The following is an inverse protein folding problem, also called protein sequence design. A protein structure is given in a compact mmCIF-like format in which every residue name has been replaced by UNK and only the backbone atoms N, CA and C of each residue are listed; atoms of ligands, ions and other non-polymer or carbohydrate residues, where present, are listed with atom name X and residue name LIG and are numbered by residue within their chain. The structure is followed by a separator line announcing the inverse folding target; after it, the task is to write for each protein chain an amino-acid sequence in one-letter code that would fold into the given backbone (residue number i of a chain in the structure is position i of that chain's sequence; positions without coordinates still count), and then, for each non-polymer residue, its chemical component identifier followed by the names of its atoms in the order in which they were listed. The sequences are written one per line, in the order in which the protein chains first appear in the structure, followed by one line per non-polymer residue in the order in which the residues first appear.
data_IF_758353209417
#
_entry.id   IF_758353209417
#
_cell.length_a   1.000
_cell.length_b   1.000
_cell.length_c   1.000
_cell.angle_alpha   90.00
_cell.angle_beta   90.00
_cell.angle_gamma   90.00
#
_symmetry.space_group_name_H-M   'P 1'
#
loop_
_entity.id
_entity.type
_entity.pdbx_description
1 polymer ?
#
# COMPACT_ATOMS: atom_id res chain seq x y z
N UNK A 1 -0.75 -5.41 -1.01
CA UNK A 1 -2.00 -5.01 -1.28
C UNK A 1 -3.04 -4.92 0.12
N UNK A 2 -3.95 -4.45 -0.16
CA UNK A 2 -4.51 -4.05 1.15
C UNK A 2 -5.44 -5.65 1.42
N UNK A 3 -5.43 -5.35 3.00
CA UNK A 3 -6.12 -6.85 3.45
C UNK A 3 -7.36 -7.27 2.96
N UNK A 4 -8.12 -6.23 2.26
CA UNK A 4 -9.68 -6.33 2.24
C UNK A 4 -9.81 -7.09 0.98
N UNK A 5 -10.66 -8.59 0.68
CA UNK A 5 -10.84 -9.25 -0.23
C UNK A 5 -11.15 -8.39 -1.61
N UNK A 6 -10.23 -8.75 -2.54
CA UNK A 6 -9.98 -8.20 -3.78
C UNK A 6 -11.73 -8.44 -4.73
N UNK A 7 -12.26 -9.56 -4.26
CA UNK A 7 -13.31 -10.02 -5.21
C UNK A 7 -14.21 -9.90 -4.98
N UNK A 8 -14.42 -9.05 -3.27
CA UNK A 8 -15.58 -8.17 -2.65
C UNK A 8 -15.71 -6.85 -3.55
N UNK A 9 -14.68 -6.16 -3.93
CA UNK A 9 -14.99 -4.89 -4.55
C UNK A 9 -15.06 -5.41 -6.14
N UNK A 10 -14.70 -6.11 -6.58
CA UNK A 10 -14.82 -6.59 -8.00
C UNK A 10 -16.51 -7.20 -8.70
N UNK A 11 -17.15 -7.13 -7.06
CA UNK A 11 -18.42 -8.08 -7.02
C UNK A 11 -19.53 -7.12 -6.72
N UNK A 12 -19.61 -5.74 -6.81
CA UNK A 12 -20.81 -4.91 -6.82
C UNK A 12 -22.04 -5.09 -6.71
N UNK A 13 -23.12 -4.70 -6.01
CA UNK A 13 -24.40 -5.29 -6.04
C UNK A 13 -25.12 -4.40 -7.43
N UNK A 14 -25.59 -4.97 -8.53
CA UNK A 14 -25.84 -4.76 -10.16
C UNK A 14 -26.87 -3.44 -9.62
N UNK A 15 -27.03 -3.05 -8.53
CA UNK A 15 -27.57 -1.95 -8.68
C UNK A 15 -26.55 -0.35 -8.74
N UNK A 16 -25.51 -1.14 -8.24
CA UNK A 16 -24.46 0.31 -8.06
C UNK A 16 -23.04 0.61 -9.44
N UNK A 17 -23.87 1.21 -10.23
CA UNK A 17 -22.90 1.87 -11.11
C UNK A 17 -21.39 1.85 -10.99
N UNK A 18 -20.16 1.29 -11.53
CA UNK A 18 -19.47 1.98 -11.18
C UNK A 18 -18.39 1.91 -12.32
N UNK A 19 -17.87 3.67 -12.36
CA UNK A 19 -17.47 4.03 -13.22
C UNK A 19 -16.35 4.55 -13.50
N UNK A 20 -15.36 4.27 -12.45
CA UNK A 20 -13.69 4.71 -12.51
C UNK A 20 -12.89 3.64 -11.58
N UNK A 21 -12.33 2.70 -12.14
CA UNK A 21 -10.99 2.20 -11.12
C UNK A 21 -9.88 3.01 -10.88
N UNK A 22 -9.63 3.56 -9.98
CA UNK A 22 -8.61 3.95 -9.03
C UNK A 22 -7.48 2.82 -8.63
N UNK A 23 -6.22 3.07 -8.78
CA UNK A 23 -5.10 2.56 -8.50
C UNK A 23 -4.23 2.96 -7.80
N UNK A 24 -4.46 2.61 -5.95
CA UNK A 24 -3.89 3.70 -5.17
C UNK A 24 -1.45 3.28 -5.74
N UNK A 25 -1.04 3.78 -5.90
CA UNK A 25 0.38 3.94 -5.78
C UNK A 25 1.00 5.22 -5.20
N UNK A 26 0.25 5.43 -4.14
CA UNK A 26 0.67 6.65 -3.31
C UNK A 26 1.91 6.60 -2.19
N UNK A 27 1.21 5.40 -1.60
CA UNK A 27 2.31 4.81 -0.22
C UNK A 27 3.04 5.85 0.62
N UNK A 28 2.03 6.30 1.42
CA UNK A 28 2.34 7.62 1.89
C UNK A 28 2.72 6.90 3.69
N UNK A 29 2.95 5.93 3.58
CA UNK A 29 3.41 5.57 4.78
C UNK A 29 5.00 5.67 4.95
N UNK A 30 5.95 6.61 5.57
CA UNK A 30 6.93 6.58 6.17
C UNK A 30 7.76 5.40 6.04
N UNK A 31 8.82 5.48 5.49
CA UNK A 31 10.08 4.20 5.52
C UNK A 31 9.65 3.46 4.81
N UNK A 32 8.57 3.11 4.02
CA UNK A 32 8.10 2.33 3.15
C UNK A 32 8.46 2.47 1.64
N UNK A 33 8.82 1.61 0.82
CA UNK A 33 9.12 1.92 -0.99
C UNK A 33 8.74 0.41 -1.46
N UNK A 34 8.11 -0.18 -0.71
CA UNK A 34 7.65 -1.50 -2.08
C UNK A 34 6.76 -1.18 -2.94
N UNK A 35 5.72 -0.54 -2.56
CA UNK A 35 5.19 -0.39 -3.94
C UNK A 35 5.62 0.71 -4.70
N UNK A 36 6.40 2.05 -4.86
CA UNK A 36 6.98 2.73 -5.21
C UNK A 36 8.41 1.70 -6.15
N UNK A 37 9.08 0.80 -5.49
CA UNK A 37 9.90 -0.27 -6.39
C UNK A 37 9.24 -0.75 -7.57
N UNK A 38 7.88 -1.73 -6.89
CA UNK A 38 7.09 -2.42 -8.04
C UNK A 38 6.38 -1.63 -8.96
N UNK A 39 6.43 -0.36 -8.90
CA UNK A 39 5.82 0.59 -9.54
C UNK A 39 7.20 0.74 -11.06
N UNK A 40 8.46 1.17 -10.32
CA UNK A 40 9.66 1.19 -10.91
C UNK A 40 10.06 -0.45 -11.93
N UNK A 41 9.96 -1.50 -11.27
CA UNK A 41 10.32 -2.50 -11.85
C UNK A 41 9.15 -3.57 -12.32
N UNK A 42 8.35 -3.37 -12.16
CA UNK A 42 7.29 -4.21 -12.61
C UNK A 42 5.41 -3.46 -13.20
N UNK A 43 5.83 -2.53 -13.93
CA UNK A 43 4.97 -1.42 -14.26
C UNK A 43 4.28 -2.30 -15.47
N UNK A 44 4.85 -3.10 -16.12
CA UNK A 44 3.93 -4.05 -17.44
C UNK A 44 2.89 -5.07 -16.85
N UNK A 45 3.73 -5.78 -15.87
CA UNK A 45 2.05 -6.20 -15.22
C UNK A 45 1.19 -5.49 -14.01
N UNK A 46 1.68 -4.31 -13.59
CA UNK A 46 0.95 -3.18 -13.33
C UNK A 46 -0.38 -2.88 -14.08
N UNK A 47 0.44 -2.66 -14.91
CA UNK A 47 -0.89 -1.86 -16.37
C UNK A 47 -1.41 -3.34 -16.95
N UNK A 48 -0.76 -4.10 -17.01
CA UNK A 48 -1.90 -5.23 -17.71
C UNK A 48 -2.77 -5.92 -16.38
N UNK A 49 -2.65 -5.80 -15.31
CA UNK A 49 -3.32 -6.01 -14.81
C UNK A 49 -4.73 -5.33 -13.90
N UNK A 50 -3.99 -3.70 -14.30
CA UNK A 50 -5.00 -2.49 -14.42
C UNK A 50 -6.20 -2.80 -15.74
N UNK A 51 -5.79 -2.90 -16.70
CA UNK A 51 -6.69 -3.94 -18.34
C UNK A 51 -7.89 -4.84 -17.40
N UNK A 52 -7.00 -6.27 -17.30
CA UNK A 52 -7.91 -7.48 -16.39
C UNK A 52 -9.05 -6.73 -15.78
N UNK A 53 -8.85 -5.93 -14.69
CA UNK A 53 -9.63 -4.78 -13.88
C UNK A 53 -10.81 -4.18 -14.45
N UNK A 54 -10.56 -3.32 -15.49
CA UNK A 54 -11.49 -2.51 -16.23
C UNK A 54 -12.74 -3.33 -16.93
N UNK A 55 -11.88 -4.50 -17.45
CA UNK A 55 -13.05 -5.34 -18.29
C UNK A 55 -13.47 -6.13 -17.85
N UNK A 56 -13.12 -6.59 -16.03
CA UNK A 56 -14.18 -7.23 -14.96
C UNK A 56 -14.82 -6.45 -14.66
N UNK A 57 -14.43 -5.21 -14.32
CA UNK A 57 -15.69 -4.29 -13.68
C UNK A 57 -16.65 -3.41 -15.35
N UNK A 58 -16.03 -3.70 -16.81
CA UNK A 58 -17.01 -3.31 -17.59
C UNK A 58 -17.11 -1.39 -17.88
N UNK A 59 -15.68 -0.89 -17.48
CA UNK A 59 -15.69 0.45 -17.42
C UNK A 59 -13.88 0.63 -18.00
N UNK A 60 -13.84 1.82 -18.39
CA UNK A 60 -13.19 2.38 -19.49
C UNK A 60 -11.94 3.54 -18.64
N UNK A 61 -12.44 3.91 -17.50
CA UNK A 61 -11.78 5.08 -17.15
C UNK A 61 -11.14 4.33 -16.03
N UNK A 62 -10.04 4.44 -15.95
CA UNK A 62 -8.87 3.76 -15.05
C UNK A 62 -7.39 5.18 -14.63
N UNK A 63 -7.24 5.44 -13.16
CA UNK A 63 -6.63 6.96 -12.78
C UNK A 63 -5.33 5.88 -11.82
N UNK A 64 -4.00 5.86 -12.01
CA UNK A 64 -3.28 5.65 -10.74
C UNK A 64 -3.17 7.13 -10.01
N UNK A 65 -3.46 6.73 -9.05
CA UNK A 65 -2.68 8.07 -8.15
C UNK A 65 -1.36 7.55 -7.52
N UNK A 66 -0.30 8.47 -7.44
CA UNK A 66 1.46 8.72 -7.00
C UNK A 66 1.03 9.53 -6.40
N UNK A 67 2.11 9.79 -5.21
CA UNK A 67 2.74 11.38 -4.52
C UNK A 67 3.52 11.89 -5.37
N UNK A 68 3.70 13.11 -5.16
CA UNK A 68 4.78 13.93 -6.08
C UNK A 68 6.09 14.22 -5.57
N UNK A 69 6.38 12.98 -5.19
CA UNK A 69 7.95 12.49 -4.15
C UNK A 69 8.59 11.49 -4.95
N UNK A 70 7.73 11.19 -5.59
CA UNK A 70 8.01 9.38 -6.81
C UNK A 70 8.39 10.41 -8.45
N UNK A 71 8.70 11.23 -8.68
CA UNK A 71 8.56 11.64 -10.08
C UNK A 71 9.17 10.54 -11.48
N UNK A 72 9.84 9.60 -10.96
CA UNK A 72 10.17 8.50 -11.46
C UNK A 72 9.03 7.06 -11.95
N UNK A 73 8.43 7.23 -10.68
CA UNK A 73 7.24 6.12 -11.21
C UNK A 73 6.67 7.29 -11.52
N UNK A 74 6.06 8.58 -11.78
CA UNK A 74 5.44 9.09 -12.00
C UNK A 74 5.07 9.45 -13.72
N UNK A 75 6.38 9.42 -14.37
CA UNK A 75 7.11 9.61 -15.44
C UNK A 75 6.71 8.24 -16.13
N UNK A 76 7.21 7.25 -15.62
CA UNK A 76 7.09 6.05 -16.29
C UNK A 76 6.23 5.31 -16.67
N UNK A 77 5.10 5.76 -15.29
CA UNK A 77 3.93 4.83 -15.68
C UNK A 77 3.08 5.82 -16.47
N UNK A 78 3.21 6.92 -16.74
CA UNK A 78 2.36 8.07 -17.52
C UNK A 78 2.74 7.66 -19.07
N UNK A 79 3.79 7.67 -19.60
CA UNK A 79 4.65 7.01 -20.46
C UNK A 79 4.04 5.66 -20.81
N UNK A 80 4.27 4.82 -20.08
CA UNK A 80 3.74 3.19 -19.92
C UNK A 80 2.11 3.27 -20.32
N UNK A 81 1.52 4.08 -19.88
CA UNK A 81 -0.11 3.66 -19.37
C UNK A 81 -0.97 4.75 -20.38
N UNK A 82 -0.25 5.75 -21.02
CA UNK A 82 -0.75 6.79 -21.93
C UNK A 82 -1.24 5.60 -22.95
N UNK A 83 -0.41 4.62 -24.16
CA UNK A 83 -0.97 3.88 -25.19
C UNK A 83 -2.51 3.16 -24.89
N UNK A 84 -2.31 3.01 -23.31
CA UNK A 84 -3.59 2.00 -22.43
C UNK A 84 -4.35 2.31 -22.45
N UNK A 85 -4.36 3.81 -22.50
CA UNK A 85 -5.79 4.93 -21.56
C UNK A 85 -5.81 4.84 -20.34
N UNK A 86 -4.41 4.92 -19.54
CA UNK A 86 -4.85 4.81 -18.17
C UNK A 86 -3.86 6.14 -17.67
N UNK A 87 -4.66 6.78 -17.03
CA UNK A 87 -4.41 7.90 -16.66
C UNK A 87 -3.25 7.67 -15.24
N UNK A 88 -2.24 8.63 -15.41
CA UNK A 88 -1.95 9.00 -14.31
C UNK A 88 -1.54 10.39 -12.98
N UNK A 89 -1.92 9.98 -12.22
CA UNK A 89 -2.25 11.57 -11.05
C UNK A 89 -1.36 12.15 -10.19
N UNK A 90 -0.27 12.82 -10.55
CA UNK A 90 0.41 13.18 -9.08
C UNK A 90 -0.85 13.61 -8.08
N UNK A 91 0.05 13.62 -6.92
CA UNK A 91 -0.90 13.79 -5.60
C UNK A 91 0.17 14.69 -4.20
N UNK A 92 -0.44 15.49 -3.80
CA UNK A 92 0.50 16.08 -2.81
C UNK A 92 0.88 15.11 -1.88
N UNK A 93 1.86 15.03 -1.21
CA UNK A 93 2.59 14.29 -0.03
C UNK A 93 2.37 14.84 0.68
N UNK A 94 1.06 13.73 1.82
CA UNK A 94 0.71 14.44 3.21
C UNK A 94 -0.07 12.82 3.18
N UNK A 95 0.05 12.87 5.11
CA UNK A 95 -0.98 11.29 4.96
C UNK A 95 -2.55 12.28 5.94
N UNK A 96 -3.04 10.90 5.67
CA UNK A 96 -3.07 9.71 4.83
C UNK A 96 -3.45 10.09 3.66
N UNK A 97 -2.91 10.12 2.20
CA UNK A 97 -3.53 10.78 1.16
C UNK A 97 -3.67 9.38 0.02
N UNK A 98 -2.89 8.08 1.48
CA UNK A 98 -3.07 6.59 0.39
C UNK A 98 -4.56 6.07 0.95
N UNK A 99 -4.98 6.95 2.17
CA UNK A 99 -6.16 6.41 2.41
C UNK A 99 -7.53 6.22 1.62
N UNK A 100 -8.10 5.44 1.32
CA UNK A 100 -8.99 5.30 -0.18
C UNK A 100 -10.18 6.29 -0.33
N UNK A 101 -10.90 7.04 1.08
CA UNK A 101 -11.43 8.08 0.95
C UNK A 101 -11.07 9.31 0.41
N UNK A 102 -9.66 9.61 0.75
CA UNK A 102 -9.26 10.46 0.64
C UNK A 102 -8.60 10.44 -0.57
N UNK A 103 -8.21 9.51 -0.89
CA UNK A 103 -7.46 9.28 -2.45
C UNK A 103 -8.83 9.18 -3.54
N UNK A 104 -10.28 8.86 -3.46
CA UNK A 104 -11.56 9.37 -4.03
C UNK A 104 -11.40 10.32 -4.16
N UNK A 105 -11.85 11.91 -3.10
CA UNK A 105 -11.64 12.75 -3.24
C UNK A 105 -10.93 13.70 -3.95
N UNK A 106 -9.69 13.48 -3.77
CA UNK A 106 -8.58 13.97 -4.41
C UNK A 106 -8.39 13.55 -5.46
N UNK A 107 -8.80 12.43 -6.40
CA UNK A 107 -8.81 11.95 -7.60
C UNK A 107 -10.31 12.68 -8.36
N UNK A 108 -11.31 12.42 -7.27
CA UNK A 108 -13.01 12.61 -8.60
C UNK A 108 -13.31 13.85 -8.25
N UNK A 109 -13.31 14.25 -6.92
CA UNK A 109 -14.00 14.98 -6.00
C UNK A 109 -15.36 14.71 -5.44
N UNK A 110 -15.24 13.21 -5.66
CA UNK A 110 -16.31 12.97 -4.93
C UNK A 110 -16.12 12.37 -3.41
N UNK A 111 -16.93 12.70 -2.50
CA UNK A 111 -16.80 12.66 -1.32
C UNK A 111 -17.89 11.37 -0.87
N UNK A 112 -17.06 10.28 -0.35
CA UNK A 112 -17.40 8.97 0.15
C UNK A 112 -18.70 8.98 1.60
N UNK A 113 -19.63 8.55 1.47
CA UNK A 113 -20.26 9.15 3.12
C UNK A 113 -19.78 7.87 3.61
N UNK A 114 -20.04 8.87 5.43
CA UNK A 114 -19.68 7.99 6.57
C UNK A 114 -20.32 6.72 6.84
N UNK A 115 -19.66 5.58 6.52
CA UNK A 115 -20.31 4.24 7.24
C UNK A 115 -20.49 3.80 5.47
N UNK A 116 -20.13 4.48 4.76
CA UNK A 116 -20.57 3.47 3.13
C UNK A 116 -19.19 3.12 2.61
N UNK A 117 -19.39 2.13 0.91
CA UNK A 117 -18.03 2.24 0.87
C UNK A 117 -18.07 2.70 -0.27
N UNK A 118 -16.51 2.88 -1.55
CA UNK A 118 -16.61 3.58 -2.34
C UNK A 118 -17.27 3.44 -3.37
N UNK A 119 -18.02 1.91 -3.69
CA UNK A 119 -19.07 1.75 -4.66
C UNK A 119 -20.50 2.76 -4.60
N UNK A 120 -20.32 3.43 -3.33
CA UNK A 120 -21.96 4.22 -3.24
C UNK A 120 -21.57 5.19 -4.32
N UNK A 121 -20.37 5.73 -4.77
CA UNK A 121 -19.83 6.95 -5.47
C UNK A 121 -19.58 6.61 -6.86
N UNK A 122 -19.70 5.09 -7.23
CA UNK A 122 -19.62 4.53 -8.66
C UNK A 122 -17.65 4.56 -8.91
N UNK A 123 -16.99 4.45 -7.77
CA UNK A 123 -15.56 3.82 -7.63
C UNK A 123 -15.31 2.40 -6.98
N UNK A 124 -14.13 1.97 -7.57
CA UNK A 124 -13.34 0.82 -6.97
C UNK A 124 -11.64 1.37 -7.09
N UNK A 125 -11.52 0.99 -5.63
CA UNK A 125 -9.99 1.73 -5.53
C UNK A 125 -9.10 -0.45 -5.19
N UNK A 126 -8.12 -0.18 -6.44
CA UNK A 126 -7.07 -1.39 -5.52
C UNK A 126 -5.72 -0.77 -5.48
N UNK A 127 -4.84 -1.45 -4.68
CA UNK A 127 -3.43 -1.38 -4.76
C UNK A 127 -2.48 -1.44 -5.45
N UNK A 128 -1.95 -1.04 -6.13
CA UNK A 128 -0.78 -1.05 -7.59
C UNK A 128 -0.16 -2.92 -7.35
N UNK A 129 0.08 -3.54 -5.96
CA UNK A 129 0.44 -4.86 -5.80
C UNK A 129 -0.35 -5.57 -6.24
N UNK A 130 -1.46 -5.23 -5.80
CA UNK A 130 -3.16 -6.09 -5.93
C UNK A 130 -3.11 -6.04 -7.39
N UNK A 131 -2.95 -5.18 -8.18
CA UNK A 131 -3.23 -4.95 -9.76
C UNK A 131 -2.19 -6.18 -10.60
N UNK A 132 -1.01 -6.21 -9.86
CA UNK A 132 0.56 -6.92 -10.36
C UNK A 132 -0.12 -8.47 -9.98
N UNK A 133 -0.50 -8.31 -9.06
CA UNK A 133 -1.11 -9.99 -8.40
C UNK A 133 -2.52 -10.37 -9.36
N UNK A 134 -3.12 -9.69 -9.72
CA UNK A 134 -4.11 -9.48 -10.69
C UNK A 134 -3.54 -10.73 -12.06
N UNK A 135 -2.83 -9.70 -12.73
CA UNK A 135 -2.48 -10.35 -13.71
C UNK A 135 -1.49 -11.88 -13.87
N UNK A 136 -0.90 -11.95 -12.88
CA UNK A 136 -0.28 -12.97 -12.17
C UNK A 136 -1.27 -13.80 -12.23
N UNK A 137 -2.52 -14.30 -11.83
CA UNK A 137 -3.32 -14.75 -11.55
C UNK A 137 -3.45 -15.37 -12.78
N UNK A 138 -4.08 -14.47 -13.49
CA UNK A 138 -4.58 -14.15 -15.29
C UNK A 138 -3.71 -14.77 -15.98
N UNK A 139 -2.54 -14.32 -16.03
CA UNK A 139 -1.78 -14.75 -17.36
C UNK A 139 -1.08 -16.30 -17.24
N UNK A 140 -0.29 -16.10 -15.67
CA UNK A 140 0.22 -17.66 -15.57
C UNK A 140 -0.47 -18.63 -14.38
N UNK A 141 -1.43 -18.14 -13.91
CA UNK A 141 -2.52 -18.98 -13.36
C UNK A 141 -1.75 -19.18 -11.88
N UNK A 142 -0.96 -17.99 -11.21
CA UNK A 142 -0.36 -18.52 -9.98
C UNK A 142 -1.49 -17.08 -8.74
N UNK A 143 -1.19 -18.13 -8.03
CA UNK A 143 -2.28 -17.25 -6.96
C UNK A 143 -1.24 -16.40 -6.02
N UNK A 144 -2.01 -15.39 -5.34
CA UNK A 144 -1.11 -14.35 -4.35
C UNK A 144 -0.22 -15.31 -3.75
N UNK A 145 0.82 -15.88 -3.43
CA UNK A 145 2.07 -16.76 -2.45
C UNK A 145 3.38 -15.51 -2.26
N UNK A 146 3.40 -14.96 -2.88
CA UNK A 146 4.62 -13.77 -2.46
C UNK A 146 4.28 -12.50 -2.65
N UNK A 147 4.69 -11.50 -2.30
CA UNK A 147 5.04 -9.89 -2.36
C UNK A 147 6.04 -9.26 -2.39
N UNK A 148 6.29 -7.93 -2.54
CA UNK A 148 7.55 -7.06 -2.10
C UNK A 148 7.23 -6.77 -0.47
N UNK A 149 7.98 -6.36 0.14
CA UNK A 149 8.10 -5.80 1.38
C UNK A 149 9.37 -5.05 1.76
N UNK A 150 9.23 -3.96 2.34
CA UNK A 150 9.89 -2.80 2.70
C UNK A 150 10.67 -3.43 4.03
N UNK A 151 11.82 -3.81 4.60
CA UNK A 151 12.50 -4.26 5.41
C UNK A 151 13.60 -3.31 6.11
N UNK A 152 13.19 -2.19 7.09
CA UNK A 152 13.98 -1.04 7.24
C UNK A 152 13.72 -0.78 8.46
N UNK A 153 14.13 0.86 8.98
CA UNK A 153 14.23 1.22 10.18
C UNK A 153 15.46 1.29 11.02
N UNK A 154 16.30 1.89 11.82
CA UNK A 154 17.59 2.12 12.34
C UNK A 154 18.19 1.30 12.93
N UNK A 155 16.82 -0.08 13.32
CA UNK A 155 17.63 -1.61 14.05
C UNK A 155 17.88 -2.62 12.69
N UNK A 156 17.84 -2.50 11.54
CA UNK A 156 18.70 -2.60 10.41
C UNK A 156 19.91 -2.71 9.58
N UNK A 157 20.55 -3.48 9.78
CA UNK A 157 22.27 -2.76 9.34
C UNK A 157 22.09 -2.71 7.69
N UNK A 158 21.03 -3.85 6.65
CA UNK A 158 21.11 -3.28 5.37
C UNK A 158 19.90 -3.38 4.85
N UNK A 159 18.68 -1.96 5.20
CA UNK A 159 17.63 -1.86 4.27
C UNK A 159 17.33 -2.09 2.87
N UNK A 160 16.27 -3.04 2.87
CA UNK A 160 16.09 -3.60 1.54
C UNK A 160 14.46 -3.41 1.07
N UNK A 161 13.82 -3.85 0.04
CA UNK A 161 13.05 -3.79 -0.45
C UNK A 161 13.55 -5.77 -0.76
N UNK A 162 12.44 -6.54 -0.45
CA UNK A 162 12.68 -8.26 -0.50
C UNK A 162 11.12 -8.43 -1.35
N UNK A 163 11.48 -9.53 -1.91
CA UNK A 163 10.18 -10.38 -2.71
C UNK A 163 10.21 -11.62 -1.43
N UNK A 164 9.27 -11.39 -0.78
CA UNK A 164 9.04 -12.65 -0.01
C UNK A 164 7.57 -13.70 -0.02
N UNK A 165 7.72 -14.72 0.18
CA UNK A 165 6.47 -15.44 0.07
C UNK A 165 5.75 -15.27 1.34
N UNK A 166 4.33 -15.29 1.50
CA UNK A 166 3.74 -15.30 2.48
C UNK A 166 3.78 -16.76 3.75
N UNK A 167 3.99 -16.03 4.73
CA UNK A 167 4.37 -17.35 5.73
C UNK A 167 6.16 -17.08 5.96
N UNK A 168 6.77 -16.85 5.43
CA UNK A 168 7.96 -15.75 5.40
C UNK A 168 8.05 -15.23 6.81
N UNK A 169 9.17 -16.53 8.25
CA UNK A 169 8.95 -15.53 9.25
C UNK A 169 9.61 -13.90 9.35
N UNK A 170 9.51 -13.13 10.15
CA UNK A 170 10.16 -12.00 9.97
C UNK A 170 11.30 -12.18 10.45
N UNK A 171 12.05 -13.19 11.45
CA UNK A 171 13.53 -13.31 11.16
C UNK A 171 14.12 -13.28 10.46
N UNK A 172 13.41 -14.06 9.29
CA UNK A 172 14.57 -14.50 8.49
C UNK A 172 14.46 -13.05 7.57
N UNK A 173 13.35 -12.03 7.04
CA UNK A 173 13.84 -10.96 6.66
C UNK A 173 14.34 -10.31 6.84
N UNK A 174 14.60 -10.11 8.46
CA UNK A 174 15.53 -9.43 8.97
C UNK A 174 17.19 -10.24 8.50
N UNK A 175 17.23 -11.34 8.56
CA UNK A 175 18.34 -12.25 8.46
C UNK A 175 18.96 -11.45 7.03
N UNK A 176 18.10 -11.63 6.15
CA UNK A 176 18.44 -11.04 4.42
C UNK A 176 19.02 -9.60 4.50
N UNK A 177 18.73 -9.06 5.46
CA UNK A 177 18.90 -7.70 5.48
C UNK A 177 20.15 -7.56 6.42
N UNK A 178 20.89 -8.41 6.18
CA UNK A 178 22.30 -8.57 7.22
C UNK A 178 22.45 -8.28 8.32
N UNK A 179 20.85 -8.54 9.25
CA UNK A 179 20.71 -8.30 10.90
C UNK A 179 20.27 -7.66 11.79
N UNK A 180 20.05 -7.54 12.54
CA UNK A 180 19.66 -6.35 13.39
C UNK A 180 20.65 -5.14 13.78
N UNK A 181 21.25 -4.27 13.84
CA UNK A 181 21.83 -3.17 14.34
C UNK A 181 21.44 -2.62 15.60
N UNK A 182 22.09 -3.42 16.51
CA UNK A 182 21.73 -3.44 18.45
C UNK A 182 20.51 -4.04 18.49
N UNK A 183 20.11 -3.73 20.45
CA UNK A 183 18.93 -4.66 20.13
C UNK A 183 17.71 -3.89 19.95
N UNK A 184 16.65 -4.45 19.34
CA UNK A 184 15.28 -3.91 19.19
C UNK A 184 14.38 -3.70 19.96
N UNK A 185 13.89 -2.56 20.13
CA UNK A 185 13.15 -1.96 21.23
C UNK A 185 11.54 -2.13 20.82
N UNK A 186 11.29 -1.92 19.47
CA UNK A 186 9.88 -1.99 19.01
C UNK A 186 10.32 -2.41 17.39
N UNK A 187 9.41 -3.43 17.06
CA UNK A 187 9.03 -3.71 15.83
C UNK A 187 7.86 -3.71 15.26
N UNK A 188 7.62 -3.27 13.87
CA UNK A 188 6.04 -2.66 13.11
C UNK A 188 6.36 -3.95 12.14
N UNK A 189 5.25 -4.29 11.66
CA UNK A 189 4.55 -5.35 10.67
C UNK A 189 3.69 -3.85 9.86
N UNK A 190 4.44 -3.56 8.76
CA UNK A 190 3.64 -2.35 8.01
C UNK A 190 4.64 -1.41 8.33
N UNK A 191 3.78 0.32 8.18
CA UNK A 191 4.79 0.94 8.26
C UNK A 191 4.33 1.79 9.26
N UNK A 192 4.67 2.78 10.32
CA UNK A 192 4.93 3.44 11.39
C UNK A 192 3.44 4.21 11.78
N UNK A 193 2.61 4.59 10.65
CA UNK A 193 1.44 5.26 10.91
C UNK A 193 0.34 4.11 11.13
N UNK A 194 0.29 2.49 10.25
CA UNK A 194 -0.79 1.93 10.53
C UNK A 194 -0.65 0.69 10.79
N UNK A 195 0.58 0.22 10.77
CA UNK A 195 1.61 -1.18 11.38
C UNK A 195 1.32 -1.74 12.81
N UNK A 196 1.07 -2.88 13.01
CA UNK A 196 1.02 -3.32 14.31
C UNK A 196 1.76 -3.69 14.66
N UNK A 197 2.14 -3.07 15.88
CA UNK A 197 3.53 -3.92 17.02
C UNK A 197 3.39 -5.06 17.09
N UNK A 198 4.79 -5.67 17.04
CA UNK A 198 4.98 -7.24 17.16
C UNK A 198 5.77 -7.56 18.30
N UNK A 199 5.80 -8.38 19.30
CA UNK A 199 6.38 -9.02 20.12
C UNK A 199 7.80 -9.81 20.07
N UNK A 200 7.42 -10.34 18.82
CA UNK A 200 8.69 -11.33 18.50
C UNK A 200 8.81 -11.17 16.96
N UNK A 201 9.91 -11.54 16.38
CA UNK A 201 10.44 -11.75 15.17
C UNK A 201 9.98 -13.24 14.79
N UNK A 202 9.39 -14.54 15.22
CA UNK A 202 8.98 -15.46 15.07
C UNK A 202 7.50 -15.80 14.32
N UNK A 203 7.05 -14.84 14.32
CA UNK A 203 5.94 -14.68 13.26
C UNK A 203 5.66 -14.68 11.77
N UNK A 204 4.91 -14.96 11.28
CA UNK A 204 5.22 -15.51 9.61
C UNK A 204 4.74 -13.84 9.03
N UNK A 205 5.23 -13.63 7.90
CA UNK A 205 4.63 -12.00 7.03
C UNK A 205 3.22 -12.71 6.64
N UNK A 206 2.54 -11.93 6.25
CA UNK A 206 1.14 -12.37 5.78
C UNK A 206 0.94 -11.70 4.41
N UNK A 207 -0.40 -11.65 3.76
CA UNK A 207 -0.41 -10.77 2.47
C UNK A 207 -0.61 -9.20 2.38
N UNK A 208 -0.70 -8.72 4.12
CA UNK A 208 -1.07 -7.56 4.30
C UNK A 208 0.45 -6.99 4.84
N UNK A 209 1.62 -7.75 4.61
CA UNK A 209 2.70 -7.15 5.25
C UNK A 209 3.89 -6.66 4.14
N UNK A 210 3.14 -4.81 4.40
CA UNK A 210 3.90 -4.21 2.99
C UNK A 210 5.23 -3.40 3.41
N UNK A 211 5.49 -3.97 5.02
CA UNK A 211 6.83 -3.76 5.50
C UNK A 211 6.95 -4.48 6.91
N UNK A 212 8.51 -3.85 7.47
CA UNK A 212 8.83 -4.55 8.69
C UNK A 212 9.80 -3.33 8.97
N UNK A 213 9.39 -2.97 10.22
CA UNK A 213 10.22 -1.50 10.53
C UNK A 213 10.60 -2.27 11.94
N UNK A 214 11.91 -1.75 12.45
CA UNK A 214 12.62 -2.06 13.76
C UNK A 214 13.46 -1.06 14.43
N UNK A 215 12.85 -0.65 15.49
CA UNK A 215 13.87 0.36 16.19
C UNK A 215 13.90 0.33 17.30
N UNK A 216 15.28 0.54 17.48
CA UNK A 216 16.41 0.36 18.96
C UNK A 216 15.48 1.86 19.90
N UNK A 217 15.78 1.56 21.38
CA UNK A 217 15.69 2.52 21.99
C UNK A 217 15.99 3.83 22.15
N UNK A 218 17.09 3.94 21.92
CA UNK A 218 17.83 5.35 21.27
C UNK A 218 17.17 6.03 20.42
N UNK A 219 16.34 5.22 19.44
CA UNK A 219 15.78 6.14 18.17
C UNK A 219 14.33 5.82 19.17
N UNK A 220 13.92 6.20 19.50
CA UNK A 220 12.28 5.94 20.50
C UNK A 220 12.48 7.20 21.07
N UNK A 221 11.16 7.84 20.88
CA UNK A 221 11.42 9.56 21.54
C UNK A 221 10.77 8.98 23.11
N UNK A 222 11.86 9.76 24.14
CA UNK A 222 11.68 9.91 25.48
C UNK A 222 10.25 10.29 25.59
N UNK A 223 9.36 9.61 25.86
CA UNK A 223 7.98 10.50 26.13
C UNK A 223 8.14 10.96 27.72
N UNK A 224 8.04 11.96 28.18
CA UNK A 224 7.56 12.44 29.17
C UNK A 224 6.40 12.36 29.37
N UNK A 225 6.05 11.32 29.96
CA UNK A 225 4.27 11.16 30.29
C UNK A 225 3.89 12.05 31.38
N UNK A 226 3.61 12.95 31.57
CA UNK A 226 2.84 14.02 32.88
C UNK A 226 1.19 13.56 33.01
N UNK A 227 0.86 13.81 34.25
CA UNK A 227 -0.67 13.59 34.35
C UNK A 227 -1.57 14.45 33.24
N UNK A 228 -2.78 13.85 32.46
CA UNK A 228 -3.28 14.33 31.94
C UNK A 228 -3.84 16.14 32.07
N UNK A 229 -3.75 17.07 31.48
CA UNK A 229 -3.69 18.35 31.86
C UNK A 229 -5.39 18.61 31.71
N UNK A 230 -6.04 17.77 31.17
CA UNK A 230 -7.66 17.87 30.78
C UNK A 230 -8.00 19.53 30.11
N UNK A 231 -7.14 19.25 28.93
CA UNK A 231 -7.23 20.52 27.69
C UNK A 231 -8.92 20.16 26.97
N UNK A 232 -9.03 19.17 26.58
CA UNK A 232 -10.31 18.62 26.30
C UNK A 232 -10.11 18.50 24.94
N UNK A 233 -8.65 18.50 24.46
CA UNK A 233 -8.46 18.64 22.84
C UNK A 233 -8.49 17.07 22.22
N UNK A 234 -8.64 15.90 22.94
CA UNK A 234 -9.23 14.94 22.27
C UNK A 234 -10.30 14.24 22.34
N UNK A 235 -11.21 14.96 22.87
CA UNK A 235 -12.98 14.85 23.20
C UNK A 235 -13.79 15.69 21.85
N UNK A 236 -12.57 16.47 21.02
CA UNK A 236 -13.79 17.27 20.01
C UNK A 236 -13.70 16.70 18.49
#
# INVERSE_FOLDING_TARGET
GATFPAHVKLSPPAEKKIDTLIINGVECEPFLTADHRLMLEESERILDGIEILRKVLGIERAVIGIEANKPDAIEKLTKEGLPRNIEVQALEVKYPQGAEKQLIDAITGKQVPSGTLPMEVGVVVQNVGTAAAVSDAIRLGRPLVERVATVTGPGINNPKNLLIRIGTPLSLMVEQCGGLNGEPAKIIMGGPMMGQTQLSLDIPAIRGTSGLLIFRKEDLPRLETGPCIRCGRCVT
#
